data_IF_646678154704
#
_entry.id   IF_646678154704
#
_cell.length_a   1.000
_cell.length_b   1.000
_cell.length_c   1.000
_cell.angle_alpha   90.00
_cell.angle_beta   90.00
_cell.angle_gamma   90.00
#
_symmetry.space_group_name_H-M   'P 1'
#
loop_
_entity.id
_entity.type
_entity.pdbx_description
1 polymer ?
#
# COMPACT_ATOMS: atom_id res chain seq x y z
N UNK A 1 -26.84 17.00 7.32
CA UNK A 1 -25.79 16.56 5.93
C UNK A 1 -24.21 16.12 5.98
N UNK A 2 -24.19 15.26 6.96
CA UNK A 2 -22.84 14.45 7.46
C UNK A 2 -22.21 13.25 6.99
N UNK A 3 -22.34 13.34 5.80
CA UNK A 3 -22.89 11.74 5.00
C UNK A 3 -21.60 11.81 3.50
N UNK A 4 -20.72 13.31 3.50
CA UNK A 4 -20.18 13.30 2.67
C UNK A 4 -18.94 13.02 2.91
N UNK A 5 -17.97 12.12 2.22
CA UNK A 5 -16.25 11.57 2.98
C UNK A 5 -15.86 12.56 2.94
N UNK A 6 -15.77 14.05 2.66
CA UNK A 6 -15.20 15.36 2.43
C UNK A 6 -15.09 15.41 4.20
N UNK A 7 -16.07 15.37 5.04
CA UNK A 7 -16.29 15.82 6.57
C UNK A 7 -14.60 15.09 7.39
N UNK A 8 -14.37 13.96 7.12
CA UNK A 8 -13.76 13.24 7.87
C UNK A 8 -12.09 13.70 7.53
N UNK A 9 -11.61 14.16 6.21
CA UNK A 9 -10.53 14.80 5.77
C UNK A 9 -10.26 16.08 6.66
N UNK A 10 -11.04 16.50 7.14
CA UNK A 10 -11.11 18.07 7.75
C UNK A 10 -10.81 17.82 9.32
N UNK A 11 -10.43 16.61 9.95
CA UNK A 11 -10.06 16.90 11.36
C UNK A 11 -8.43 17.24 11.68
N UNK A 12 -8.35 18.78 12.19
CA UNK A 12 -7.09 19.17 12.30
C UNK A 12 -6.09 18.57 12.88
N UNK A 13 -6.56 17.24 13.74
CA UNK A 13 -5.24 16.31 13.86
C UNK A 13 -4.63 15.40 12.95
N UNK A 14 -5.47 15.47 11.64
CA UNK A 14 -5.36 14.87 9.96
C UNK A 14 -4.24 15.71 9.68
N UNK A 15 -4.39 16.84 9.61
CA UNK A 15 -3.73 17.90 8.67
C UNK A 15 -2.40 17.97 9.60
N UNK A 16 -2.45 18.01 10.97
CA UNK A 16 -1.21 17.87 11.81
C UNK A 16 -0.31 16.28 11.66
N UNK A 17 -0.79 15.73 11.58
CA UNK A 17 -0.29 13.90 10.83
C UNK A 17 0.12 13.75 9.79
N UNK A 18 -0.43 14.82 8.53
CA UNK A 18 -0.25 14.80 7.12
C UNK A 18 1.32 15.55 7.55
N UNK A 19 1.56 16.91 7.64
CA UNK A 19 2.12 17.58 8.14
C UNK A 19 3.57 17.11 8.32
N UNK A 20 3.29 16.63 9.46
CA UNK A 20 4.28 15.63 10.44
C UNK A 20 4.82 14.44 9.62
N UNK A 21 4.10 13.87 8.98
CA UNK A 21 4.57 12.59 8.00
C UNK A 21 5.32 13.45 5.98
N UNK A 22 4.66 14.57 6.18
CA UNK A 22 5.86 15.15 5.09
C UNK A 22 6.97 15.21 5.51
N UNK A 23 7.26 16.19 6.32
CA UNK A 23 8.29 16.53 7.06
C UNK A 23 9.16 15.57 7.31
N UNK A 24 8.76 14.34 8.20
CA UNK A 24 9.73 12.81 8.04
C UNK A 24 10.24 12.54 6.70
N UNK A 25 9.03 12.61 6.20
CA UNK A 25 9.77 11.65 4.17
C UNK A 25 10.40 12.68 3.31
N UNK A 26 10.15 13.52 3.68
CA UNK A 26 11.21 14.75 3.42
C UNK A 26 12.71 14.60 4.00
N UNK A 27 12.78 14.71 4.75
CA UNK A 27 14.33 14.61 5.69
C UNK A 27 14.66 13.27 5.08
N UNK A 28 13.93 11.87 5.42
CA UNK A 28 14.29 11.06 4.77
C UNK A 28 15.10 10.78 3.25
N UNK A 29 14.26 11.51 2.35
CA UNK A 29 15.06 11.28 0.94
C UNK A 29 16.17 12.23 0.75
N UNK A 30 15.81 13.17 1.87
CA UNK A 30 17.67 14.23 1.48
C UNK A 30 18.71 13.49 2.23
N UNK A 31 18.33 12.44 3.49
CA UNK A 31 19.58 11.40 3.77
C UNK A 31 19.69 10.76 2.44
N UNK A 32 18.95 10.00 2.18
CA UNK A 32 18.80 9.17 0.89
C UNK A 32 19.83 9.23 -0.13
N UNK A 33 19.47 10.77 -0.62
CA UNK A 33 20.07 11.63 -1.93
C UNK A 33 21.45 12.19 -1.43
N UNK A 34 21.99 12.42 -0.09
CA UNK A 34 22.96 12.60 0.30
C UNK A 34 23.78 11.22 0.51
N UNK A 35 23.30 10.39 0.49
CA UNK A 35 24.09 8.69 1.04
C UNK A 35 24.28 7.93 -0.56
N UNK A 36 23.39 8.43 -1.51
CA UNK A 36 23.70 7.72 -2.65
C UNK A 36 25.28 8.93 -3.27
N UNK A 37 25.30 10.21 -3.11
CA UNK A 37 26.09 11.28 -3.20
C UNK A 37 27.26 10.49 -2.92
N UNK A 38 27.25 9.92 -1.26
CA UNK A 38 28.96 9.56 -1.39
C UNK A 38 28.98 8.11 -1.61
N UNK A 39 27.95 7.43 -1.81
CA UNK A 39 28.36 6.23 -2.29
C UNK A 39 28.72 6.09 -3.73
N UNK A 40 28.48 7.40 -4.65
CA UNK A 40 28.77 7.43 -6.05
C UNK A 40 30.22 7.76 -6.15
N UNK A 41 30.27 9.03 -4.95
CA UNK A 41 32.13 9.68 -4.44
C UNK A 41 32.85 8.80 -4.31
N UNK A 42 32.92 7.99 -3.18
CA UNK A 42 33.89 6.60 -2.96
C UNK A 42 33.85 5.40 -4.18
N UNK A 43 32.59 4.91 -4.95
CA UNK A 43 33.26 4.08 -5.39
C UNK A 43 33.58 4.16 -6.77
N UNK A 44 33.07 5.62 -7.08
CA UNK A 44 34.07 6.38 -8.27
C UNK A 44 35.76 6.93 -8.11
N UNK A 45 36.25 6.21 -7.22
CA UNK A 45 37.33 6.27 -6.31
C UNK A 45 38.31 7.76 -6.32
N UNK A 46 36.94 9.24 -6.08
CA UNK A 46 37.05 9.89 -5.77
C UNK A 46 37.35 10.53 -4.60
N UNK A 47 36.89 9.83 -3.73
CA UNK A 47 37.35 10.29 -1.94
C UNK A 47 37.75 8.14 -1.42
N UNK A 48 38.56 8.69 -0.41
CA UNK A 48 39.27 7.26 0.29
C UNK A 48 38.69 6.98 1.04
N UNK A 49 37.48 7.44 1.70
CA UNK A 49 36.48 7.23 2.76
C UNK A 49 36.43 5.93 3.02
N UNK A 50 35.98 5.35 4.41
CA UNK A 50 36.14 3.90 4.71
C UNK A 50 34.34 3.82 4.18
N UNK A 51 34.03 2.84 4.03
CA UNK A 51 32.32 2.45 3.76
C UNK A 51 31.17 2.88 5.24
N UNK A 52 32.16 2.69 6.46
CA UNK A 52 31.51 2.69 7.16
C UNK A 52 31.18 4.30 7.17
N UNK A 53 32.15 5.53 7.09
CA UNK A 53 31.70 6.72 6.89
C UNK A 53 30.43 7.00 5.83
N UNK A 54 30.69 6.56 4.50
CA UNK A 54 29.61 6.78 3.63
C UNK A 54 28.11 6.33 4.15
N UNK A 55 27.92 5.33 4.39
CA UNK A 55 26.67 4.75 5.36
C UNK A 55 26.06 5.49 6.25
N UNK A 56 26.92 6.55 6.96
CA UNK A 56 26.19 7.53 8.39
C UNK A 56 24.95 8.50 7.81
N UNK A 57 24.40 9.01 7.05
CA UNK A 57 22.90 9.39 6.45
C UNK A 57 22.38 8.05 6.07
N UNK A 58 22.33 6.79 6.33
CA UNK A 58 22.13 5.65 5.97
C UNK A 58 21.35 5.34 7.44
N UNK A 59 22.34 5.14 8.44
CA UNK A 59 22.55 5.13 9.79
C UNK A 59 21.75 5.80 10.77
N UNK A 60 21.14 6.80 10.37
CA UNK A 60 20.46 8.00 10.73
C UNK A 60 19.21 7.71 10.34
N UNK A 61 19.15 7.35 8.96
CA UNK A 61 17.57 6.92 8.48
C UNK A 61 16.93 5.93 9.57
N UNK A 62 18.02 4.42 9.87
CA UNK A 62 18.16 3.88 10.68
C UNK A 62 17.52 4.27 12.20
N UNK A 63 18.33 4.99 12.52
CA UNK A 63 17.92 5.51 13.92
C UNK A 63 16.59 6.14 14.74
N UNK A 64 16.73 7.09 13.11
CA UNK A 64 14.80 7.63 13.52
C UNK A 64 14.32 6.61 12.85
N UNK A 65 14.15 5.76 12.10
CA UNK A 65 13.19 4.63 12.01
C UNK A 65 13.05 3.31 13.37
N UNK A 66 14.44 3.42 13.84
CA UNK A 66 14.31 2.55 15.14
C UNK A 66 13.87 3.00 16.28
N UNK A 67 14.05 4.12 16.52
CA UNK A 67 13.29 5.01 17.77
C UNK A 67 11.72 5.32 17.86
N UNK A 68 11.40 5.23 16.26
CA UNK A 68 9.40 5.74 15.33
C UNK A 68 9.02 4.18 15.94
N UNK A 69 9.60 2.70 15.58
CA UNK A 69 8.98 1.90 16.15
C UNK A 69 9.59 1.41 17.31
N UNK A 70 10.05 2.16 18.31
CA UNK A 70 10.40 2.13 19.61
C UNK A 70 9.37 2.86 20.35
N UNK A 71 8.96 3.85 19.65
CA UNK A 71 7.71 4.56 20.21
C UNK A 71 6.80 3.93 20.28
N UNK A 72 6.27 3.35 19.00
CA UNK A 72 4.78 2.76 18.67
C UNK A 72 5.15 1.44 19.28
N UNK A 73 6.11 0.81 19.86
CA UNK A 73 5.83 -0.72 20.87
C UNK A 73 5.70 -0.10 22.08
N UNK A 74 6.10 0.96 22.63
CA UNK A 74 6.01 1.71 23.81
C UNK A 74 4.33 2.16 23.78
N UNK A 75 4.10 2.95 22.96
CA UNK A 75 2.88 3.45 22.43
C UNK A 75 1.95 1.97 22.97
N UNK A 76 1.90 1.40 22.42
CA UNK A 76 0.63 -0.24 22.24
C UNK A 76 1.02 -0.93 23.62
N UNK A 77 2.23 -0.75 24.73
CA UNK A 77 2.33 -1.23 25.73
C UNK A 77 1.58 -0.35 27.18
N UNK A 78 1.72 1.12 26.50
CA UNK A 78 1.28 1.86 27.52
C UNK A 78 -0.31 2.09 27.68
N UNK A 79 -0.89 1.85 25.73
CA UNK A 79 -2.20 2.62 25.66
C UNK A 79 -3.44 1.49 26.50
N UNK A 80 -4.41 2.39 26.58
CA UNK A 80 -5.88 1.92 26.87
C UNK A 80 -6.01 0.86 25.81
N UNK A 81 -6.79 -0.06 26.06
CA UNK A 81 -7.48 -1.36 24.98
C UNK A 81 -7.95 -0.55 24.11
N UNK A 82 -8.68 -0.63 22.96
CA UNK A 82 -9.05 -0.09 21.82
C UNK A 82 -10.39 -0.10 22.20
N UNK A 83 -11.43 0.80 21.60
CA UNK A 83 -12.75 0.10 22.09
C UNK A 83 -12.94 -0.69 21.26
N UNK A 84 -14.38 -1.42 21.76
CA UNK A 84 -15.25 -2.23 21.23
C UNK A 84 -15.55 -1.57 19.61
N UNK A 85 -16.21 -2.83 18.81
CA UNK A 85 -16.98 -2.01 17.54
C UNK A 85 -18.44 -2.20 18.09
N UNK A 86 -19.14 -0.96 17.11
CA UNK A 86 -20.21 -1.47 17.70
C UNK A 86 -21.40 -2.63 17.76
N UNK A 87 -20.71 -3.62 16.38
CA UNK A 87 -21.25 -5.35 16.55
C UNK A 87 -20.67 -5.72 17.26
N UNK A 88 -19.06 -5.78 17.81
CA UNK A 88 -18.95 -6.26 19.16
C UNK A 88 -19.77 -6.36 20.45
N UNK A 89 -19.99 -4.92 20.70
CA UNK A 89 -20.92 -4.32 21.75
C UNK A 89 -21.94 -5.22 21.62
N UNK A 90 -22.93 -5.38 20.31
CA UNK A 90 -24.16 -5.65 20.23
C UNK A 90 -23.98 -7.21 20.74
N UNK A 91 -23.06 -7.55 19.90
CA UNK A 91 -22.98 -8.92 20.17
C UNK A 91 -22.46 -9.64 21.83
N UNK A 92 -21.68 -9.19 22.45
CA UNK A 92 -21.73 -9.28 23.59
C UNK A 92 -22.95 -8.74 24.63
N UNK A 93 -23.54 -7.51 24.03
CA UNK A 93 -24.39 -7.04 25.29
C UNK A 93 -25.67 -8.35 25.26
N UNK A 94 -25.96 -8.82 23.96
CA UNK A 94 -27.09 -10.63 24.15
C UNK A 94 -26.48 -11.79 25.62
N UNK A 95 -25.19 -11.50 25.90
CA UNK A 95 -24.95 -12.60 26.87
C UNK A 95 -25.00 -12.07 28.39
N UNK A 96 -24.92 -12.93 29.40
CA UNK A 96 -25.35 -12.55 30.61
C UNK A 96 -24.37 -11.82 31.03
N UNK A 97 -23.98 -11.10 32.25
CA UNK A 97 -23.38 -10.12 32.99
C UNK A 97 -22.04 -10.41 32.85
N UNK A 98 -22.12 -12.18 33.82
CA UNK A 98 -20.89 -12.14 34.48
C UNK A 98 -19.97 -13.11 32.79
N UNK A 99 -20.75 -13.88 31.82
CA UNK A 99 -20.03 -13.86 30.68
C UNK A 99 -19.27 -12.58 29.78
N UNK A 100 -20.17 -11.70 29.81
CA UNK A 100 -20.10 -10.41 29.29
C UNK A 100 -18.52 -9.93 29.55
N UNK A 101 -18.49 -9.98 30.50
CA UNK A 101 -17.31 -9.25 31.37
C UNK A 101 -16.08 -10.31 31.30
N UNK A 102 -15.97 -11.60 31.48
CA UNK A 102 -15.55 -12.43 31.43
C UNK A 102 -14.51 -12.83 29.79
N UNK A 103 -15.98 -12.75 28.56
CA UNK A 103 -15.44 -12.89 27.51
C UNK A 103 -14.76 -11.12 26.52
N UNK A 104 -15.12 -10.08 27.56
CA UNK A 104 -14.84 -8.93 27.09
C UNK A 104 -13.48 -9.03 27.59
N UNK A 105 -13.03 -9.56 29.06
CA UNK A 105 -11.66 -9.70 29.71
C UNK A 105 -10.38 -10.37 28.64
N UNK A 106 -10.85 -11.74 28.12
CA UNK A 106 -10.64 -12.15 27.76
C UNK A 106 -9.73 -11.83 25.95
N UNK A 107 -10.65 -11.27 25.30
CA UNK A 107 -10.52 -10.99 24.28
C UNK A 107 -9.50 -9.94 24.14
N UNK A 108 -9.46 -8.87 25.20
CA UNK A 108 -8.78 -7.97 25.15
C UNK A 108 -7.28 -8.45 25.63
N UNK A 109 -7.18 -9.82 26.60
CA UNK A 109 -6.03 -10.19 26.41
C UNK A 109 -5.39 -10.76 25.45
N UNK A 110 -6.28 -11.44 24.38
CA UNK A 110 -5.55 -12.13 23.17
C UNK A 110 -5.72 -10.77 22.08
N UNK A 111 -5.92 -9.75 21.77
CA UNK A 111 -5.70 -8.70 21.25
C UNK A 111 -4.43 -7.75 21.42
N UNK A 112 -4.15 -7.81 22.93
CA UNK A 112 -3.07 -6.85 23.30
C UNK A 112 -1.88 -7.97 23.35
N UNK A 113 -2.46 -9.73 23.49
CA UNK A 113 -1.38 -10.37 22.75
C UNK A 113 -0.36 -10.43 21.41
N UNK A 114 -1.76 -10.04 20.72
CA UNK A 114 -1.53 -10.30 19.04
C UNK A 114 -0.96 -8.79 18.59
N UNK A 115 -1.26 -7.74 19.03
CA UNK A 115 -0.32 -6.62 19.02
C UNK A 115 1.22 -5.78 19.51
N UNK A 116 1.07 -6.86 20.37
CA UNK A 116 2.08 -6.82 21.19
C UNK A 116 3.41 -8.06 20.61
N UNK A 117 2.99 -9.02 19.86
CA UNK A 117 3.54 -9.99 19.33
C UNK A 117 3.68 -9.18 17.60
N UNK A 118 3.06 -8.40 16.90
CA UNK A 118 3.57 -7.20 15.82
C UNK A 118 3.99 -6.32 16.04
N UNK A 119 4.44 -5.83 17.24
CA UNK A 119 4.94 -4.89 17.75
C UNK A 119 6.46 -5.50 17.98
N UNK A 120 7.12 -6.59 18.24
CA UNK A 120 8.04 -7.37 18.62
C UNK A 120 8.47 -7.75 17.38
N UNK A 121 7.44 -8.06 16.48
CA UNK A 121 7.91 -8.44 14.88
C UNK A 121 8.59 -7.50 13.75
N UNK A 122 8.08 -6.33 14.12
CA UNK A 122 8.26 -5.08 13.67
C UNK A 122 9.39 -4.87 14.00
N UNK A 123 9.96 -4.68 15.54
CA UNK A 123 11.20 -4.27 16.24
C UNK A 123 12.43 -5.28 15.33
N UNK A 124 11.91 -6.51 15.40
CA UNK A 124 12.73 -7.40 15.33
C UNK A 124 13.68 -7.09 13.74
N UNK A 125 11.97 -7.09 12.60
CA UNK A 125 12.55 -6.55 11.35
C UNK A 125 13.40 -5.04 11.11
N UNK A 126 13.27 -4.52 11.91
CA UNK A 126 14.16 -3.21 12.19
C UNK A 126 15.51 -3.28 12.39
N UNK A 127 15.94 -4.52 13.25
CA UNK A 127 17.02 -4.93 13.92
C UNK A 127 17.88 -5.64 12.96
N UNK A 128 17.07 -6.71 12.16
CA UNK A 128 17.86 -7.54 11.37
C UNK A 128 18.25 -6.47 9.86
N UNK A 129 17.31 -5.19 9.74
CA UNK A 129 17.22 -4.74 8.69
C UNK A 129 18.69 -3.54 9.15
N UNK A 130 19.45 -3.33 9.64
CA UNK A 130 20.14 -2.73 10.42
C UNK A 130 21.50 -3.74 10.46
N UNK A 131 20.74 -4.56 10.96
CA UNK A 131 22.35 -5.97 10.65
C UNK A 131 22.89 -6.14 9.56
N UNK A 132 22.09 -6.55 8.22
CA UNK A 132 22.33 -6.04 7.66
C UNK A 132 23.37 -5.01 6.77
N UNK A 133 22.57 -4.25 6.72
CA UNK A 133 23.59 -3.03 6.38
C UNK A 133 24.62 -2.89 7.02
N UNK A 134 24.89 -2.79 8.23
CA UNK A 134 26.22 -3.16 8.72
C UNK A 134 26.79 -4.04 8.48
N UNK A 135 26.76 -5.28 8.12
CA UNK A 135 27.40 -6.59 7.65
C UNK A 135 28.00 -6.17 6.34
N UNK A 136 27.44 -5.49 5.55
CA UNK A 136 27.51 -4.77 4.20
C UNK A 136 28.46 -3.45 4.19
N UNK A 137 28.39 -2.71 4.77
CA UNK A 137 29.80 -1.81 5.37
C UNK A 137 30.60 -2.38 5.26
N UNK A 138 30.84 -2.81 6.79
CA UNK A 138 32.10 -3.81 7.07
C UNK A 138 32.51 -4.58 5.95
N UNK A 139 31.47 -5.44 5.08
CA UNK A 139 32.40 -6.44 3.93
C UNK A 139 32.75 -5.45 3.13
N UNK A 140 32.68 -4.65 2.07
CA UNK A 140 32.65 -3.39 1.59
C UNK A 140 34.31 -2.64 1.72
N UNK A 141 34.01 -2.57 2.97
CA UNK A 141 35.90 -2.28 3.82
C UNK A 141 36.54 -3.15 4.16
N UNK A 142 36.58 -4.41 3.93
CA UNK A 142 37.67 -5.44 3.45
C UNK A 142 37.81 -5.75 4.78
N UNK A 143 37.53 -5.42 6.12
CA UNK A 143 37.67 -5.63 6.95
C UNK A 143 37.55 -7.25 7.96
N UNK A 144 36.52 -8.24 7.14
CA UNK A 144 36.36 -9.27 7.30
C UNK A 144 36.23 -9.95 5.89
N UNK A 145 36.84 -11.30 5.78
CA UNK A 145 36.57 -12.71 4.62
C UNK A 145 35.21 -13.24 4.56
N UNK A 146 34.28 -12.98 5.28
CA UNK A 146 33.13 -13.35 5.35
C UNK A 146 32.69 -14.19 3.69
N UNK A 147 32.09 -15.17 3.75
CA UNK A 147 31.01 -14.97 2.53
C UNK A 147 29.73 -14.47 2.19
N UNK A 148 29.75 -13.92 1.19
CA UNK A 148 28.40 -13.32 0.91
C UNK A 148 27.36 -13.48 1.48
N UNK A 149 27.09 -14.94 1.04
CA UNK A 149 25.86 -15.91 2.05
C UNK A 149 25.51 -15.55 3.32
N UNK A 150 26.85 -15.33 4.39
CA UNK A 150 26.83 -15.13 5.77
C UNK A 150 26.49 -13.52 6.13
N UNK A 151 26.30 -12.68 5.45
CA UNK A 151 26.75 -11.29 5.10
C UNK A 151 24.93 -10.64 5.08
N UNK A 152 24.26 -12.14 3.87
CA UNK A 152 22.76 -12.03 3.86
C UNK A 152 22.32 -12.43 4.70
N UNK A 153 22.32 -13.40 5.52
CA UNK A 153 22.08 -14.29 6.40
C UNK A 153 21.05 -13.24 7.28
N UNK A 154 20.94 -12.14 7.71
CA UNK A 154 20.13 -11.39 8.38
C UNK A 154 18.95 -10.61 7.21
N UNK A 155 19.36 -10.89 6.10
CA UNK A 155 17.98 -10.89 4.60
C UNK A 155 17.52 -11.68 4.20
N UNK A 156 18.18 -12.94 4.55
CA UNK A 156 16.93 -14.24 4.47
C UNK A 156 16.17 -14.78 5.64
N UNK A 157 16.24 -14.32 6.84
CA UNK A 157 15.62 -14.18 7.36
C UNK A 157 14.19 -13.28 7.68
N UNK A 158 14.81 -12.42 7.15
CA UNK A 158 13.55 -11.11 7.30
C UNK A 158 12.60 -11.87 6.01
N UNK A 159 13.15 -12.46 4.68
CA UNK A 159 12.18 -13.13 3.81
C UNK A 159 11.57 -14.27 4.56
N UNK A 160 12.31 -14.94 5.61
CA UNK A 160 11.27 -16.52 5.57
C UNK A 160 9.92 -15.97 7.00
N UNK A 161 10.16 -14.10 7.62
CA UNK A 161 8.95 -13.62 8.17
C UNK A 161 8.57 -13.10 7.08
N UNK A 162 8.72 -12.91 5.81
CA UNK A 162 7.63 -12.12 4.87
C UNK A 162 7.37 -13.45 4.68
N UNK A 163 7.59 -14.52 4.29
CA UNK A 163 6.62 -16.11 3.74
C UNK A 163 5.95 -16.07 4.92
N UNK A 164 6.18 -16.63 5.67
CA UNK A 164 5.19 -16.53 6.91
C UNK A 164 3.98 -15.50 7.01
N UNK A 165 4.39 -14.47 7.04
CA UNK A 165 3.34 -13.84 7.10
C UNK A 165 2.14 -13.84 5.71
N UNK A 166 2.87 -14.24 4.48
CA UNK A 166 2.10 -14.09 3.12
C UNK A 166 1.27 -15.55 3.12
N UNK A 167 1.54 -16.23 4.22
CA UNK A 167 1.07 -17.84 4.06
C UNK A 167 -0.09 -17.68 5.25
N UNK A 168 0.05 -16.80 6.03
CA UNK A 168 -1.05 -16.36 6.90
C UNK A 168 -2.05 -16.03 5.97
N UNK A 169 -1.97 -14.22 5.95
CA UNK A 169 -2.63 -13.68 4.90
C UNK A 169 -3.61 -14.26 3.20
N UNK A 170 -2.65 -15.58 3.42
CA UNK A 170 -3.29 -16.41 1.83
C UNK A 170 -4.35 -17.41 2.70
N UNK A 171 -3.86 -18.23 3.89
CA UNK A 171 -4.45 -19.22 4.42
C UNK A 171 -6.20 -18.25 4.93
N UNK A 172 -5.71 -17.20 5.32
CA UNK A 172 -7.19 -16.30 5.50
C UNK A 172 -8.49 -16.27 4.33
N UNK A 173 -7.49 -15.78 3.34
CA UNK A 173 -7.99 -15.54 2.31
C UNK A 173 -8.95 -16.81 1.23
N UNK A 174 -7.86 -18.02 1.66
CA UNK A 174 -8.79 -18.84 1.21
C UNK A 174 -9.76 -19.35 1.97
N UNK A 175 -9.89 -19.38 3.35
CA UNK A 175 -10.79 -19.26 4.23
C UNK A 175 -11.98 -18.74 3.69
N UNK A 176 -11.92 -17.52 3.65
CA UNK A 176 -12.97 -16.50 3.06
C UNK A 176 -13.98 -16.88 2.03
N UNK A 177 -12.60 -17.64 0.58
CA UNK A 177 -13.13 -17.51 -0.60
C UNK A 177 -14.13 -18.96 -0.36
N UNK A 178 -13.25 -19.80 -0.13
CA UNK A 178 -13.87 -21.32 0.54
C UNK A 178 -15.55 -21.03 1.36
N UNK A 179 -15.48 -20.23 2.50
CA UNK A 179 -17.44 -20.08 2.62
C UNK A 179 -18.15 -19.19 1.89
N UNK A 180 -18.09 -18.99 0.81
CA UNK A 180 -18.25 -18.19 -0.33
C UNK A 180 -18.86 -18.70 -1.02
N UNK A 181 -18.39 -19.83 -1.47
CA UNK A 181 -18.50 -20.52 -2.76
C UNK A 181 -19.41 -22.36 -2.77
N UNK A 182 -20.50 -22.32 -1.97
CA UNK A 182 -20.91 -23.56 -2.35
C UNK A 182 -21.56 -24.24 -3.28
N UNK A 183 -21.64 -23.77 -4.28
CA UNK A 183 -22.04 -24.05 -5.46
C UNK A 183 -21.78 -24.20 -7.05
N UNK A 184 -20.34 -23.72 -6.51
CA UNK A 184 -19.50 -23.22 -7.90
C UNK A 184 -18.84 -24.68 -8.59
N UNK A 185 -18.54 -24.88 -9.84
CA UNK A 185 -17.89 -25.68 -10.33
C UNK A 185 -16.57 -26.00 -10.21
N UNK A 186 -15.95 -26.99 -10.33
CA UNK A 186 -14.67 -27.33 -9.89
C UNK A 186 -13.25 -26.64 -10.36
N UNK A 187 -13.81 -26.61 -11.30
CA UNK A 187 -12.84 -25.76 -12.62
C UNK A 187 -12.56 -24.41 -12.37
N UNK A 188 -14.04 -23.88 -11.88
CA UNK A 188 -13.89 -22.48 -11.70
C UNK A 188 -13.14 -22.27 -10.28
N UNK A 189 -13.33 -23.03 -8.72
CA UNK A 189 -12.85 -23.40 -7.87
C UNK A 189 -10.87 -23.36 -7.79
N UNK A 190 -10.46 -23.91 -9.07
CA UNK A 190 -9.46 -24.08 -8.80
C UNK A 190 -8.41 -23.30 -9.65
N UNK A 191 -9.18 -22.57 -11.02
CA UNK A 191 -8.65 -21.57 -11.39
C UNK A 191 -8.33 -20.12 -10.64
N UNK A 192 -9.41 -20.22 -9.68
CA UNK A 192 -9.54 -18.93 -8.32
C UNK A 192 -8.52 -19.66 -7.68
N UNK A 193 -7.99 -20.63 -6.91
CA UNK A 193 -7.40 -20.94 -6.07
C UNK A 193 -5.83 -20.69 -7.23
N UNK A 194 -5.52 -21.02 -8.14
CA UNK A 194 -4.15 -20.52 -9.32
C UNK A 194 -4.16 -19.41 -8.88
N UNK A 195 -5.36 -18.46 -9.31
CA UNK A 195 -4.97 -17.01 -10.06
C UNK A 195 -4.25 -16.30 -8.51
N UNK A 196 -5.09 -16.71 -7.03
CA UNK A 196 -5.14 -15.99 -5.68
C UNK A 196 -3.54 -16.68 -5.28
N UNK A 197 -2.96 -17.57 -5.15
CA UNK A 197 -1.65 -18.27 -4.87
C UNK A 197 -0.78 -17.67 -5.73
N UNK A 198 -0.77 -17.69 -7.14
CA UNK A 198 0.17 -17.18 -8.29
C UNK A 198 0.63 -15.46 -7.89
N UNK A 199 -0.59 -14.81 -7.81
CA UNK A 199 -0.74 -13.54 -7.69
C UNK A 199 -0.01 -12.49 -5.71
N UNK A 200 -0.11 -13.78 -4.84
CA UNK A 200 0.38 -13.67 -3.60
C UNK A 200 1.81 -14.15 -4.04
N UNK A 201 2.26 -15.66 -4.37
CA UNK A 201 3.77 -15.74 -3.88
C UNK A 201 4.54 -15.59 -5.43
N UNK A 202 4.73 -14.75 -6.28
CA UNK A 202 5.03 -14.87 -7.57
C UNK A 202 6.08 -13.65 -7.24
N UNK A 203 5.80 -12.73 -6.20
CA UNK A 203 7.26 -11.61 -6.58
C UNK A 203 7.87 -12.02 -5.18
N UNK A 204 7.54 -12.77 -4.34
CA UNK A 204 7.95 -13.38 -3.45
C UNK A 204 9.09 -13.88 -3.65
N UNK A 205 8.75 -15.40 -5.07
CA UNK A 205 9.65 -16.07 -5.41
C UNK A 205 10.56 -15.44 -6.52
N UNK A 206 10.34 -14.87 -7.33
CA UNK A 206 11.26 -13.83 -7.74
C UNK A 206 12.26 -13.18 -7.19
N UNK A 207 12.29 -12.46 -5.99
CA UNK A 207 12.83 -11.85 -4.81
C UNK A 207 13.89 -12.57 -4.63
N UNK A 208 13.70 -13.89 -3.88
CA UNK A 208 14.12 -14.93 -3.33
C UNK A 208 15.29 -15.38 -3.89
N UNK A 209 14.62 -15.49 -5.88
CA UNK A 209 15.60 -15.99 -6.86
C UNK A 209 16.44 -14.93 -7.37
N UNK A 210 16.44 -14.03 -7.39
CA UNK A 210 17.22 -12.67 -7.56
C UNK A 210 18.39 -12.56 -6.50
N UNK A 211 18.27 -12.83 -5.06
CA UNK A 211 19.30 -12.88 -4.44
C UNK A 211 19.83 -13.62 -4.17
N UNK A 212 19.21 -15.06 -4.33
CA UNK A 212 20.76 -16.61 -4.61
C UNK A 212 21.42 -15.97 -5.34
N UNK A 213 20.66 -15.75 -6.56
CA UNK A 213 21.62 -15.71 -7.33
C UNK A 213 22.96 -14.48 -7.92
N UNK A 214 22.52 -13.50 -7.11
CA UNK A 214 23.36 -12.70 -6.67
C UNK A 214 24.15 -13.11 -6.22
N UNK A 215 23.80 -13.77 -4.77
CA UNK A 215 24.70 -14.64 -4.02
C UNK A 215 26.07 -15.08 -4.50
N UNK A 216 25.47 -16.26 -5.27
CA UNK A 216 26.24 -17.43 -5.65
C UNK A 216 27.27 -16.05 -6.75
N UNK A 217 26.40 -15.36 -7.52
CA UNK A 217 27.54 -14.64 -8.46
C UNK A 217 28.66 -13.54 -7.58
N UNK A 218 28.31 -13.03 -6.55
CA UNK A 218 29.43 -11.96 -6.15
C UNK A 218 29.89 -13.01 -5.38
N UNK A 219 30.13 -14.42 -5.02
CA UNK A 219 30.76 -15.31 -4.24
C UNK A 219 31.77 -16.16 -5.42
N UNK A 220 31.44 -15.46 -6.62
CA UNK A 220 31.85 -16.49 -8.06
C UNK A 220 31.98 -17.65 -8.54
N UNK A 221 31.02 -18.24 -7.59
CA UNK A 221 30.45 -19.68 -7.92
C UNK A 221 30.08 -20.27 -9.04
N UNK A 222 29.02 -18.80 -9.30
CA UNK A 222 28.25 -19.25 -10.74
C UNK A 222 29.31 -17.87 -11.63
N UNK A 223 29.75 -18.44 -13.06
CA UNK A 223 30.38 -17.53 -13.73
C UNK A 223 29.65 -16.81 -15.34
N UNK A 224 28.23 -17.30 -15.06
CA UNK A 224 27.99 -16.34 -16.19
C UNK A 224 27.78 -14.88 -16.19
N UNK A 225 26.50 -14.47 -17.31
CA UNK A 225 26.66 -12.77 -17.47
C UNK A 225 26.01 -12.28 -16.27
N UNK A 226 26.11 -10.98 -15.89
CA UNK A 226 25.21 -10.12 -14.95
C UNK A 226 24.19 -10.28 -15.45
N UNK A 227 23.69 -9.90 -16.93
CA UNK A 227 22.44 -9.69 -17.27
C UNK A 227 21.20 -10.92 -17.00
N UNK A 228 22.05 -12.26 -16.64
CA UNK A 228 20.89 -13.82 -16.56
C UNK A 228 20.67 -13.75 -15.37
N UNK A 229 21.92 -13.32 -14.31
CA UNK A 229 21.49 -13.03 -12.82
C UNK A 229 20.28 -12.16 -12.31
N UNK A 230 19.87 -11.32 -13.39
CA UNK A 230 19.08 -10.03 -13.32
C UNK A 230 17.49 -10.47 -14.09
N UNK A 231 17.33 -11.66 -14.53
CA UNK A 231 16.36 -12.41 -14.54
C UNK A 231 15.40 -12.34 -14.19
N UNK A 232 15.09 -12.68 -12.95
CA UNK A 232 13.90 -12.33 -11.89
C UNK A 232 13.82 -10.84 -11.69
N UNK A 233 14.51 -9.53 -11.95
CA UNK A 233 14.20 -8.43 -12.04
C UNK A 233 13.39 -8.07 -13.27
N UNK A 234 14.36 -8.52 -14.62
CA UNK A 234 13.06 -8.50 -16.00
C UNK A 234 11.98 -8.93 -15.76
N UNK A 235 12.08 -9.94 -15.15
CA UNK A 235 10.38 -11.19 -15.44
C UNK A 235 9.37 -9.96 -14.52
N UNK A 236 9.70 -9.01 -13.44
CA UNK A 236 8.62 -8.74 -12.65
C UNK A 236 7.84 -7.26 -13.79
N UNK A 237 8.94 -6.44 -14.38
CA UNK A 237 8.30 -5.78 -15.48
C UNK A 237 7.42 -5.96 -16.80
N UNK A 238 7.86 -7.59 -16.97
CA UNK A 238 6.77 -8.17 -18.11
C UNK A 238 5.38 -8.51 -17.25
N UNK A 239 5.49 -8.85 -16.23
CA UNK A 239 3.91 -9.20 -15.62
C UNK A 239 3.64 -7.84 -15.57
N UNK A 240 4.02 -6.78 -15.25
CA UNK A 240 3.32 -5.81 -14.82
C UNK A 240 2.51 -5.02 -16.95
N UNK A 241 3.39 -5.10 -17.44
CA UNK A 241 3.07 -5.35 -19.03
C UNK A 241 2.11 -6.13 -19.22
N UNK A 242 2.34 -7.45 -19.08
CA UNK A 242 0.86 -8.28 -19.18
C UNK A 242 -0.51 -7.78 -18.65
N UNK A 243 -0.18 -7.50 -17.49
CA UNK A 243 -1.48 -6.78 -16.48
C UNK A 243 -2.04 -6.06 -17.07
N UNK A 244 -1.13 -5.15 -17.65
CA UNK A 244 -1.98 -3.72 -18.46
C UNK A 244 -2.53 -3.81 -19.73
N UNK A 245 -1.86 -4.72 -19.95
CA UNK A 245 -2.59 -5.52 -21.66
C UNK A 245 -4.04 -5.97 -21.35
N UNK A 246 -3.93 -6.94 -20.39
CA UNK A 246 -5.09 -7.54 -19.78
C UNK A 246 -6.32 -6.76 -18.90
N UNK A 247 -5.92 -5.58 -18.48
CA UNK A 247 -6.97 -4.84 -18.06
C UNK A 247 -7.82 -4.11 -19.77
N UNK A 248 -6.31 -3.80 -20.64
CA UNK A 248 -6.87 -3.28 -21.33
C UNK A 248 -8.16 -3.81 -22.17
N UNK A 249 -7.86 -5.29 -22.23
CA UNK A 249 -8.92 -6.29 -22.73
C UNK A 249 -10.12 -6.25 -22.24
N UNK A 250 -10.13 -6.62 -21.00
CA UNK A 250 -11.32 -6.19 -19.88
C UNK A 250 -12.31 -5.38 -20.62
N UNK A 251 -11.53 -4.07 -20.61
CA UNK A 251 -12.31 -2.71 -20.17
C UNK A 251 -13.11 -2.71 -21.85
N UNK A 252 -12.27 -3.29 -23.05
CA UNK A 252 -12.82 -3.48 -23.96
C UNK A 252 -14.18 -4.31 -24.22
N UNK A 253 -13.89 -5.50 -23.69
CA UNK A 253 -15.38 -6.43 -23.36
C UNK A 253 -16.62 -5.26 -22.71
N UNK A 254 -16.15 -4.76 -21.06
CA UNK A 254 -16.96 -3.77 -20.86
C UNK A 254 -17.61 -2.41 -21.45
N UNK A 255 -16.73 -2.49 -22.25
CA UNK A 255 -17.20 -1.15 -23.58
C UNK A 255 -19.19 -0.86 -23.76
N UNK A 256 -19.79 -2.04 -23.42
CA UNK A 256 -20.89 -2.05 -23.61
C UNK A 256 -22.11 -1.38 -22.67
N UNK A 257 -21.02 -1.29 -21.26
CA UNK A 257 -22.27 -0.20 -20.42
C UNK A 257 -21.48 0.79 -20.28
N UNK A 258 -22.45 1.53 -19.41
CA UNK A 258 -22.16 3.53 -19.69
C UNK A 258 -21.08 3.90 -18.39
N UNK A 259 -20.37 2.91 -18.75
CA UNK A 259 -18.35 3.58 -17.69
C UNK A 259 -17.68 3.98 -18.72
N UNK A 260 -17.55 4.08 -19.45
CA UNK A 260 -16.05 3.78 -20.85
C UNK A 260 -15.77 4.81 -20.57
N UNK A 261 -16.07 6.36 -19.84
CA UNK A 261 -14.94 6.94 -20.05
C UNK A 261 -13.88 7.01 -18.71
N UNK A 262 -14.21 6.80 -17.55
CA UNK A 262 -13.76 6.31 -16.36
C UNK A 262 -12.35 4.94 -16.55
N UNK A 263 -12.81 4.12 -16.87
CA UNK A 263 -12.00 3.69 -17.03
C UNK A 263 -10.61 3.74 -18.50
N UNK A 264 -10.97 4.26 -19.01
CA UNK A 264 -10.00 4.48 -20.04
C UNK A 264 -9.12 5.56 -19.57
N UNK A 265 -9.53 6.29 -18.69
CA UNK A 265 -8.59 7.63 -18.06
C UNK A 265 -7.99 6.81 -17.43
N UNK A 266 -8.15 6.15 -16.53
CA UNK A 266 -7.36 5.49 -15.51
C UNK A 266 -6.39 4.30 -16.13
N UNK A 267 -6.52 3.34 -17.34
CA UNK A 267 -5.96 2.87 -18.47
C UNK A 267 -4.11 4.06 -18.51
N UNK A 268 -4.58 5.07 -19.36
CA UNK A 268 -3.98 5.87 -19.75
C UNK A 268 -3.10 6.62 -18.89
N UNK A 269 -3.49 6.33 -17.43
CA UNK A 269 -2.63 6.91 -15.82
C UNK A 269 -1.81 5.88 -16.10
N UNK A 270 -2.47 4.52 -15.99
CA UNK A 270 -1.11 3.48 -15.36
C UNK A 270 -0.60 3.34 -16.65
N UNK A 271 -0.78 3.57 -17.84
CA UNK A 271 0.43 2.83 -19.06
C UNK A 271 0.99 4.43 -19.05
N UNK A 272 1.09 5.34 -19.06
CA UNK A 272 2.15 6.92 -18.67
C UNK A 272 2.89 6.58 -17.55
N UNK A 273 2.46 6.25 -16.32
CA UNK A 273 3.04 5.54 -15.05
C UNK A 273 4.01 4.56 -15.01
N UNK A 274 3.54 3.36 -15.87
CA UNK A 274 4.17 2.17 -15.85
C UNK A 274 5.61 2.61 -17.16
N UNK A 275 5.36 3.48 -18.35
CA UNK A 275 6.49 3.76 -18.99
C UNK A 275 7.06 4.45 -18.87
N UNK A 276 7.02 5.40 -17.68
CA UNK A 276 8.08 6.22 -16.79
C UNK A 276 8.83 5.45 -16.22
N UNK A 277 8.44 4.56 -15.20
CA UNK A 277 8.87 3.84 -14.42
C UNK A 277 9.56 2.71 -14.65
N UNK A 278 9.10 2.29 -15.81
CA UNK A 278 10.02 0.69 -16.49
C UNK A 278 10.98 1.37 -17.01
N UNK A 279 11.54 2.71 -17.87
CA UNK A 279 12.12 3.16 -18.43
C UNK A 279 13.61 3.77 -17.39
N UNK A 280 12.86 4.32 -16.40
CA UNK A 280 14.09 4.40 -15.44
C UNK A 280 14.42 3.27 -14.78
N UNK A 281 13.72 2.48 -14.35
CA UNK A 281 13.73 1.30 -13.76
C UNK A 281 14.93 0.14 -14.55
N UNK A 282 14.83 0.23 -15.76
CA UNK A 282 15.28 -0.77 -17.11
C UNK A 282 16.80 0.05 -17.05
N UNK A 283 16.88 1.31 -17.25
CA UNK A 283 17.98 1.87 -17.60
C UNK A 283 18.96 1.86 -16.42
N UNK A 284 18.72 1.75 -15.33
CA UNK A 284 19.10 1.44 -14.14
C UNK A 284 19.73 0.38 -14.08
N UNK A 285 18.51 -0.52 -14.19
CA UNK A 285 19.51 -2.01 -14.32
C UNK A 285 20.45 -2.34 -15.81
N UNK A 286 20.21 -1.53 -16.81
CA UNK A 286 21.17 -1.71 -17.92
C UNK A 286 22.50 -1.25 -17.58
N UNK A 287 22.66 -0.02 -16.92
CA UNK A 287 24.02 0.51 -16.43
C UNK A 287 24.52 -0.58 -15.58
N UNK A 288 23.73 -0.90 -14.56
CA UNK A 288 24.41 -1.87 -13.71
C UNK A 288 24.81 -3.01 -13.92
N UNK A 289 24.59 -3.67 -14.93
CA UNK A 289 24.98 -4.89 -15.73
C UNK A 289 25.85 -4.46 -16.53
N UNK A 290 25.97 -3.25 -17.21
CA UNK A 290 27.37 -3.11 -17.70
C UNK A 290 28.28 -2.88 -17.10
N UNK A 291 28.03 -1.90 -15.72
CA UNK A 291 29.10 -1.67 -15.17
C UNK A 291 29.75 -2.62 -14.31
N UNK A 292 28.94 -3.78 -13.99
CA UNK A 292 29.34 -5.02 -13.11
C UNK A 292 30.29 -6.10 -14.20
N UNK A 293 29.58 -5.91 -15.76
CA UNK A 293 30.40 -6.76 -16.47
C UNK A 293 31.83 -5.62 -16.96
N UNK A 294 32.07 -4.50 -16.74
CA UNK A 294 33.21 -3.84 -17.25
C UNK A 294 33.63 -3.11 -15.85
N UNK A 295 34.17 -3.22 -15.21
CA UNK A 295 34.54 -2.15 -14.30
C UNK A 295 34.90 -0.85 -14.08
N UNK A 296 35.08 -0.34 -15.46
CA UNK A 296 35.88 0.89 -15.49
C UNK A 296 35.48 1.32 -16.67
N UNK A 297 33.79 0.83 -17.16
CA UNK A 297 33.93 1.62 -18.40
C UNK A 297 32.30 2.41 -18.21
N UNK A 298 31.95 3.10 -16.86
CA UNK A 298 30.60 3.55 -16.51
C UNK A 298 31.17 4.07 -14.96
N UNK A 299 31.07 5.57 -15.07
CA UNK A 299 30.65 6.41 -13.63
C UNK A 299 29.99 5.75 -12.78
N UNK A 300 29.98 5.71 -11.51
CA UNK A 300 28.78 4.87 -10.82
C UNK A 300 28.02 6.25 -10.59
N UNK A 301 28.55 7.57 -10.98
CA UNK A 301 27.61 8.59 -10.71
C UNK A 301 26.26 9.00 -12.07
N UNK A 302 26.56 8.19 -13.04
CA UNK A 302 25.79 8.39 -14.10
C UNK A 302 24.84 6.98 -13.83
N UNK A 303 25.61 5.68 -13.46
CA UNK A 303 24.66 4.45 -13.14
C UNK A 303 23.25 5.48 -12.04
N UNK A 304 23.26 5.89 -11.29
CA UNK A 304 22.48 6.29 -10.00
C UNK A 304 21.79 7.48 -10.85
N UNK A 305 21.82 8.22 -11.88
CA UNK A 305 20.81 9.34 -12.37
C UNK A 305 19.24 8.89 -12.68
N UNK A 306 18.96 7.55 -12.73
CA UNK A 306 17.44 7.44 -12.98
C UNK A 306 17.01 6.91 -11.21
N UNK A 307 18.30 6.53 -10.55
CA UNK A 307 17.39 6.87 -9.07
C UNK A 307 17.47 8.56 -8.53
N UNK A 308 18.10 9.73 -8.58
CA UNK A 308 18.34 10.78 -8.27
C UNK A 308 16.98 10.87 -8.89
N UNK A 309 16.58 11.32 -10.58
CA UNK A 309 15.45 12.04 -11.08
C UNK A 309 14.02 11.73 -10.13
N UNK A 310 14.19 9.93 -9.40
CA UNK A 310 12.84 9.22 -9.13
C UNK A 310 13.17 9.96 -7.51
N UNK A 311 13.70 10.00 -6.85
CA UNK A 311 14.17 10.98 -5.66
C UNK A 311 13.87 12.28 -5.70
N UNK A 312 14.41 12.95 -6.63
CA UNK A 312 14.21 14.02 -6.83
C UNK A 312 12.44 14.47 -7.12
N UNK A 313 11.82 14.40 -8.23
CA UNK A 313 10.31 13.94 -8.02
C UNK A 313 9.78 13.71 -7.14
N UNK A 314 10.25 12.42 -5.91
CA UNK A 314 9.66 12.39 -4.65
C UNK A 314 9.53 13.37 -4.08
N UNK A 315 10.75 13.61 -3.59
CA UNK A 315 11.27 14.94 -2.63
C UNK A 315 10.30 16.19 -3.16
N UNK A 316 10.34 16.64 -4.73
CA UNK A 316 9.61 17.82 -4.71
C UNK A 316 7.50 17.50 -4.69
N UNK A 317 7.28 16.30 -4.72
CA UNK A 317 5.79 15.78 -4.62
C UNK A 317 5.85 15.96 -3.44
N UNK A 318 6.38 15.92 -2.39
CA UNK A 318 6.04 15.60 -1.09
C UNK A 318 6.50 16.69 0.02
N UNK A 319 7.54 17.75 -0.90
CA UNK A 319 7.37 18.77 -0.10
C UNK A 319 6.70 19.97 -0.86
N UNK A 320 6.37 20.02 -2.01
CA UNK A 320 5.46 21.10 -2.04
C UNK A 320 4.12 20.81 -2.85
N UNK A 321 3.71 19.83 -3.25
CA UNK A 321 2.61 19.14 -3.53
C UNK A 321 1.49 18.95 -2.42
N UNK A 322 1.86 17.90 -1.34
CA UNK A 322 1.38 17.69 -0.22
C UNK A 322 0.74 18.78 0.80
N UNK A 323 2.09 19.69 1.06
CA UNK A 323 1.22 21.27 1.80
C UNK A 323 0.11 22.10 1.00
N UNK A 324 0.39 22.42 -0.36
CA UNK A 324 -0.89 22.72 -1.28
C UNK A 324 -1.82 22.07 -1.39
N UNK A 325 -1.76 20.79 -1.38
CA UNK A 325 -3.46 20.05 -1.80
C UNK A 325 -3.74 20.18 0.17
N UNK A 326 -2.76 19.75 1.34
CA UNK A 326 -3.53 19.92 2.55
C UNK A 326 -4.40 21.45 2.70
N UNK A 327 -3.50 22.55 2.21
CA UNK A 327 -3.74 24.36 2.32
C UNK A 327 -4.99 24.27 1.21
N UNK A 328 -5.38 23.92 0.47
CA UNK A 328 -6.30 23.58 -0.82
C UNK A 328 -7.74 22.76 -0.49
N UNK A 329 -7.29 22.29 0.01
CA UNK A 329 -8.39 21.14 1.31
C UNK A 329 -9.00 21.81 2.08
N UNK A 330 -8.15 22.92 2.76
CA UNK A 330 -8.72 23.52 4.49
C UNK A 330 -8.87 24.72 3.61
N UNK A 331 -8.81 25.41 2.64
CA UNK A 331 -9.59 26.75 2.24
C UNK A 331 -11.20 26.51 1.63
N UNK A 332 -11.57 25.38 0.98
CA UNK A 332 -12.62 24.76 0.60
C UNK A 332 -13.66 24.86 1.71
N UNK A 333 -12.95 23.95 3.13
CA UNK A 333 -14.19 24.02 3.89
C UNK A 333 -14.20 25.03 4.53
N UNK A 334 -13.64 26.42 4.76
CA UNK A 334 -14.20 27.30 5.25
C UNK A 334 -14.82 27.92 4.14
N UNK A 335 -14.72 28.23 3.14
CA UNK A 335 -15.54 29.12 2.35
C UNK A 335 -17.24 28.50 2.28
N UNK A 336 -17.60 27.65 2.60
CA UNK A 336 -19.04 26.81 2.97
C UNK A 336 -20.11 27.05 3.27
N UNK A 337 -19.20 28.24 4.45
CA UNK A 337 -20.63 29.58 5.12
C UNK A 337 -21.01 30.57 3.96
N UNK A 338 -20.60 30.60 3.00
CA UNK A 338 -21.44 31.16 1.76
C UNK A 338 -21.83 30.65 0.82
N UNK A 339 -23.44 30.47 0.71
CA UNK A 339 -23.96 29.86 -0.08
C UNK A 339 -23.82 30.53 -1.60
N UNK A 340 -22.32 30.08 -1.81
CA UNK A 340 -21.76 30.56 -3.20
C UNK A 340 -21.81 29.09 -4.00
N UNK A 341 -22.79 28.08 -4.06
CA UNK A 341 -22.47 27.37 -5.79
C UNK A 341 -22.79 28.38 -6.73
N UNK A 342 -21.65 28.02 -7.48
CA UNK A 342 -22.42 28.42 -8.99
C UNK A 342 -22.65 26.59 -9.25
N UNK A 343 -24.01 26.96 -9.16
CA UNK A 343 -24.87 26.05 -9.75
C UNK A 343 -24.70 25.62 -11.11
N UNK A 344 -23.78 24.77 -10.84
CA UNK A 344 -23.90 23.89 -12.84
C UNK A 344 -24.75 23.42 -13.49
N UNK A 345 -25.25 24.54 -14.01
CA UNK A 345 -26.54 24.37 -14.64
C UNK A 345 -26.26 23.18 -15.87
N UNK A 346 -26.58 21.78 -15.20
CA UNK A 346 -26.51 21.36 -16.49
C UNK A 346 -27.09 21.37 -17.73
N UNK A 347 -26.12 21.52 -19.04
CA UNK A 347 -26.64 21.69 -19.97
C UNK A 347 -28.19 21.14 -20.46
N UNK A 348 -28.21 20.31 -20.11
CA UNK A 348 -29.56 19.05 -20.58
C UNK A 348 -30.88 19.36 -19.79
N UNK A 349 -30.83 20.06 -18.83
CA UNK A 349 -31.92 20.55 -18.04
C UNK A 349 -32.85 21.36 -19.60
N UNK A 350 -33.28 20.70 -20.60
CA UNK A 350 -34.04 20.68 -21.45
C UNK A 350 -35.54 21.96 -20.11
N UNK A 351 -35.70 22.90 -20.98
CA UNK A 351 -36.66 24.02 -20.10
C UNK A 351 -38.35 23.38 -20.57
N UNK A 352 -38.47 22.55 -19.38
CA UNK A 352 -40.10 22.32 -19.31
C UNK A 352 -40.36 23.52 -18.91
N UNK A 353 -40.74 24.59 -19.59
CA UNK A 353 -41.82 25.25 -19.52
C UNK A 353 -42.89 24.74 -18.06
N UNK A 354 -43.23 25.48 -17.05
CA UNK A 354 -44.38 24.74 -16.73
C UNK A 354 -45.50 25.26 -17.26
N UNK A 355 -46.08 24.53 -18.08
CA UNK A 355 -47.66 24.36 -18.30
C UNK A 355 -48.45 25.08 -17.26
N UNK A 356 -49.32 26.08 -17.36
CA UNK A 356 -50.08 26.74 -16.68
C UNK A 356 -50.92 25.20 -16.21
N UNK A 357 -51.01 24.62 -14.70
CA UNK A 357 -51.70 23.96 -14.10
C UNK A 357 -52.82 24.57 -13.73
N UNK A 358 -54.03 24.58 -13.96
CA UNK A 358 -55.39 24.79 -13.98
C UNK A 358 -55.68 24.58 -12.45
N UNK A 359 -56.04 25.89 -11.45
CA UNK A 359 -55.83 25.68 -10.15
C UNK A 359 -56.82 24.42 -9.69
N UNK A 360 -58.55 23.91 -10.32
CA UNK A 360 -59.24 23.03 -10.44
C UNK A 360 -58.60 21.88 -10.23
N UNK A 361 -57.36 21.30 -10.46
CA UNK A 361 -57.49 19.90 -10.08
C UNK A 361 -56.97 19.43 -8.72
N UNK A 362 -56.78 20.33 -7.74
CA UNK A 362 -55.78 20.23 -6.68
C UNK A 362 -57.22 19.73 -5.11
N UNK A 363 -58.52 19.91 -5.94
CA UNK A 363 -59.34 19.29 -4.87
C UNK A 363 -59.71 17.81 -4.91
N UNK A 364 -59.63 17.18 -5.98
CA UNK A 364 -59.26 15.64 -6.30
C UNK A 364 -58.51 14.84 -5.57
N UNK A 365 -57.25 15.73 -5.25
CA UNK A 365 -56.60 14.27 -5.14
C UNK A 365 -56.31 14.65 -3.24
N UNK A 366 -56.97 15.07 -2.45
CA UNK A 366 -56.99 15.20 -1.67
C UNK A 366 -58.51 14.21 -0.77
N UNK A 367 -59.30 13.92 -1.40
CA UNK A 367 -60.57 13.25 -1.41
C UNK A 367 -60.23 11.40 -1.98
N UNK A 368 -58.97 10.89 -2.30
CA UNK A 368 -58.67 9.60 -2.92
C UNK A 368 -57.67 9.12 -1.46
N UNK A 369 -57.33 9.68 -1.08
CA UNK A 369 -56.22 9.09 0.33
C UNK A 369 -57.23 8.87 1.55
N UNK A 370 -58.03 8.97 1.72
CA UNK A 370 -59.18 8.33 3.00
C UNK A 370 -60.09 6.94 3.23
N UNK A 371 -60.21 6.41 1.95
CA UNK A 371 -60.96 4.96 2.28
C UNK A 371 -60.21 4.17 1.87
N UNK A 372 -59.46 3.46 2.51
CA UNK A 372 -58.68 2.12 2.81
C UNK A 372 -58.27 1.65 4.22
N UNK A 373 -58.55 1.81 4.93
CA UNK A 373 -58.50 0.55 6.29
C UNK A 373 -59.85 0.25 7.05
N UNK A 374 -60.38 -0.37 7.16
CA UNK A 374 -61.67 -1.33 7.66
C UNK A 374 -61.56 -2.75 7.20
N UNK A 375 -61.08 -3.22 8.70
CA UNK A 375 -61.94 -4.05 8.92
C UNK A 375 -61.96 -5.44 8.68
N UNK A 376 -60.58 -7.07 8.59
CA UNK A 376 -61.83 -8.15 8.68
C UNK A 376 -61.24 -9.07 9.92
N UNK A 377 -61.59 -10.02 10.43
CA UNK A 377 -61.07 -10.25 11.97
C UNK A 377 -61.04 -11.71 12.25
N UNK A 378 -60.22 -12.34 13.15
CA UNK A 378 -60.52 -13.25 13.85
C UNK A 378 -61.05 -14.53 13.27
N UNK A 379 -60.92 -15.59 13.39
CA UNK A 379 -61.19 -16.85 13.45
C UNK A 379 -60.56 -18.45 14.47
N UNK A 380 -60.97 -18.78 15.45
CA UNK A 380 -60.17 -19.88 16.09
C UNK A 380 -59.95 -21.24 15.47
N UNK A 381 -59.00 -21.92 15.56
CA UNK A 381 -59.40 -23.35 15.51
C UNK A 381 -58.78 -24.17 16.51
N UNK A 382 -59.10 -24.84 17.40
CA UNK A 382 -59.24 -25.54 18.31
C UNK A 382 -59.56 -27.21 18.26
N UNK A 383 -58.50 -28.36 18.81
CA UNK A 383 -58.55 -29.48 18.55
C UNK A 383 -58.67 -30.51 17.56
N UNK A 384 -57.45 -31.01 17.48
CA UNK A 384 -57.00 -32.34 18.78
C UNK A 384 -55.87 -32.62 18.88
#
# INVERSE_FOLDING_TARGET
MLGTMGGAMFDPHLADMMCTVSIVLTLTVSWLIIFLSFLSARLDNRVQWKFKLVFIPLFLVDALLLVAVAFQTLSVTWGEAPPLTDDEEEALASLPADIRQQERAARVRRQRRFSLFQASLALLYVVLFVLFQVFIAIRLDEDIMWSTAVVFVPWFIMEFMNLVRLTVEFAHTLVMISSGLSDESVLFRLKLYYNVTFDTFWFFALRVAQAVLLVLRIDETITCHWALVFIPAYLVGLKYLVGIIMIRQKARQASHMNGQGQQLIMFYVALCTFIVVATLAYAFLGLLVRRLEVSDSVRVAILLIPVFIVLSCMWFGVCCCLPCFSLAVSFDARSGDTPLFPRTVSPNRLLTLPSFQDPSDRERQYSSARSTSSRTPLAPQNVS
#
